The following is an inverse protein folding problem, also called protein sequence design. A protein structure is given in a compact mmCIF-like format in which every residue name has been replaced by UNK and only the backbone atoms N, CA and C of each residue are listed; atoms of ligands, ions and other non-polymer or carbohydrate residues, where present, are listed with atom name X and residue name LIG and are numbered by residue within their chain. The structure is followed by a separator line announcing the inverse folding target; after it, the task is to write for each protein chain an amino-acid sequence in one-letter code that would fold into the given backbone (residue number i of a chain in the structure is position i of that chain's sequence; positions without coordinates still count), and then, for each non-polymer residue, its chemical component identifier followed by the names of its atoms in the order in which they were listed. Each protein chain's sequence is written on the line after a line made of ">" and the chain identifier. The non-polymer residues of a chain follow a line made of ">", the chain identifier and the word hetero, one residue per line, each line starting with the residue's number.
data_IF_870106864733
#
_entry.id   IF_870106864733
#
_cell.length_a   1.000
_cell.length_b   1.000
_cell.length_c   1.000
_cell.angle_alpha   90.00
_cell.angle_beta   90.00
_cell.angle_gamma   90.00
#
_symmetry.space_group_name_H-M   'P 1'
#
loop_
_entity.id
_entity.type
_entity.pdbx_description
1 polymer ?
#
# COMPACT_ATOMS: atom_id res chain seq x y z
N UNK A 1 -1.96 19.87 29.15
CA UNK A 1 -0.70 19.81 28.48
C UNK A 1 -0.59 18.08 28.10
N UNK A 2 -1.20 17.83 27.16
CA UNK A 2 -0.80 16.19 26.55
C UNK A 2 -0.72 16.18 25.11
N UNK A 3 0.27 16.41 25.12
CA UNK A 3 0.58 16.00 23.17
C UNK A 3 2.14 14.89 23.42
N UNK A 4 2.01 14.02 23.91
CA UNK A 4 3.78 13.10 23.54
C UNK A 4 2.88 11.59 23.39
N UNK A 5 2.22 11.09 23.08
CA UNK A 5 1.92 9.83 22.85
C UNK A 5 2.10 9.19 21.14
N UNK A 6 1.79 9.97 19.99
CA UNK A 6 1.70 9.34 18.62
C UNK A 6 2.79 9.28 18.35
N UNK A 7 4.06 9.60 18.47
CA UNK A 7 5.42 9.73 17.66
C UNK A 7 6.03 8.50 18.26
N UNK A 8 6.08 7.46 19.30
CA UNK A 8 6.34 6.33 19.59
C UNK A 8 5.79 5.61 18.99
N UNK A 9 4.48 5.24 18.60
CA UNK A 9 3.88 4.35 18.33
C UNK A 9 3.96 4.39 16.97
N UNK A 10 4.01 5.83 16.06
CA UNK A 10 4.83 5.88 14.60
C UNK A 10 5.98 5.44 14.24
N UNK A 11 7.04 5.81 15.07
CA UNK A 11 8.03 5.50 14.94
C UNK A 11 8.54 4.13 14.73
N UNK A 12 7.84 3.02 16.21
CA UNK A 12 7.74 1.61 16.44
C UNK A 12 7.35 1.14 15.17
N UNK A 13 6.23 1.41 14.55
CA UNK A 13 6.01 0.59 13.41
C UNK A 13 6.85 0.48 12.68
N UNK A 14 6.96 1.97 12.15
CA UNK A 14 8.45 2.14 10.99
C UNK A 14 9.41 1.37 11.36
N UNK A 15 10.19 1.48 12.01
CA UNK A 15 11.17 0.52 12.91
C UNK A 15 11.25 -0.74 13.33
N UNK A 16 9.83 -1.43 13.45
CA UNK A 16 9.31 -2.84 12.91
C UNK A 16 8.94 -3.25 11.19
N UNK A 17 8.34 -2.24 10.52
CA UNK A 17 8.57 -2.39 8.69
C UNK A 17 10.01 -2.36 8.25
N UNK A 18 10.96 -1.48 8.69
CA UNK A 18 12.45 -1.42 8.46
C UNK A 18 13.05 -2.35 8.72
N UNK A 19 13.01 -2.91 10.12
CA UNK A 19 13.71 -3.96 10.72
C UNK A 19 14.04 -5.22 10.27
N UNK A 20 13.49 -5.73 9.23
CA UNK A 20 14.14 -7.15 8.03
C UNK A 20 14.61 -6.69 7.05
N UNK A 21 14.39 -5.32 6.60
CA UNK A 21 15.40 -4.77 5.70
C UNK A 21 16.74 -4.59 6.48
N UNK A 22 16.93 -3.98 7.39
CA UNK A 22 17.99 -3.48 8.57
C UNK A 22 18.78 -4.70 8.69
N UNK A 23 17.79 -5.69 9.33
CA UNK A 23 18.45 -7.18 9.25
C UNK A 23 19.29 -7.76 8.31
N UNK A 24 18.76 -7.36 7.17
CA UNK A 24 19.51 -8.49 5.77
C UNK A 24 20.68 -7.29 5.58
N UNK A 25 20.39 -6.09 5.58
CA UNK A 25 21.66 -5.32 5.93
C UNK A 25 23.12 -5.39 6.21
N UNK A 26 22.88 -5.71 8.32
CA UNK A 26 23.46 -5.84 9.11
C UNK A 26 24.10 -7.27 8.97
N UNK A 27 23.14 -8.34 8.48
CA UNK A 27 23.47 -9.56 7.94
C UNK A 27 24.59 -9.69 6.75
N UNK A 28 24.65 -9.15 5.86
CA UNK A 28 25.42 -8.73 4.97
C UNK A 28 26.71 -8.12 5.01
N UNK A 29 26.68 -6.93 5.87
CA UNK A 29 28.26 -6.31 6.51
C UNK A 29 28.73 -7.44 7.17
N UNK A 30 28.03 -8.14 8.17
CA UNK A 30 29.01 -9.00 8.55
C UNK A 30 29.22 -10.33 8.24
N UNK A 31 28.76 -10.82 7.44
CA UNK A 31 29.30 -12.01 6.29
C UNK A 31 30.58 -11.73 5.59
N UNK A 32 30.36 -10.29 4.91
CA UNK A 32 30.90 -10.00 3.93
C UNK A 32 32.41 -9.24 4.18
N UNK A 33 32.38 -8.28 5.25
CA UNK A 33 33.51 -7.57 5.73
C UNK A 33 34.03 -7.89 6.60
N UNK A 34 35.18 -7.94 7.12
CA UNK A 34 36.21 -8.44 7.51
C UNK A 34 37.35 -7.25 8.37
N UNK A 35 37.28 -6.38 7.57
CA UNK A 35 38.03 -4.69 7.64
C UNK A 35 36.99 -3.63 7.39
N UNK A 36 36.70 -2.77 8.59
CA UNK A 36 36.54 -1.52 9.37
C UNK A 36 36.37 -0.41 8.24
N UNK A 37 37.17 -0.66 6.69
CA UNK A 37 37.25 0.25 5.58
C UNK A 37 36.17 -0.47 4.61
N UNK A 38 36.09 -1.84 4.34
CA UNK A 38 35.18 -2.08 3.86
C UNK A 38 33.62 -1.99 4.44
N UNK A 39 33.78 -2.53 5.92
CA UNK A 39 31.73 -1.53 6.49
C UNK A 39 31.43 -0.62 5.97
N UNK A 40 32.33 0.29 5.92
CA UNK A 40 32.55 1.99 5.80
C UNK A 40 31.88 2.02 4.53
N UNK A 41 32.20 1.68 3.56
CA UNK A 41 32.14 1.14 1.75
C UNK A 41 30.70 0.72 1.83
N UNK A 42 30.66 -0.40 2.41
CA UNK A 42 29.38 -1.44 2.27
C UNK A 42 28.24 -0.52 3.01
N UNK A 43 28.31 0.50 4.26
CA UNK A 43 27.30 1.43 4.36
C UNK A 43 26.92 2.25 3.40
N UNK A 44 28.27 3.32 2.67
CA UNK A 44 28.28 4.06 1.80
C UNK A 44 27.25 3.53 0.53
N UNK A 45 27.82 2.59 0.06
CA UNK A 45 27.30 1.75 -0.72
C UNK A 45 25.41 1.47 -0.96
N UNK A 46 24.94 1.39 0.34
CA UNK A 46 23.66 1.13 1.01
C UNK A 46 22.46 2.35 0.78
N UNK A 47 23.42 3.39 2.21
CA UNK A 47 22.96 4.82 1.82
C UNK A 47 22.75 5.34 0.20
N UNK A 48 23.93 5.12 -0.52
CA UNK A 48 23.23 5.72 -1.92
C UNK A 48 22.46 4.58 -2.80
N UNK A 49 22.00 3.51 -2.59
CA UNK A 49 21.37 2.35 -2.92
C UNK A 49 19.78 3.08 -2.44
N UNK A 50 19.53 3.38 -1.21
CA UNK A 50 18.41 3.79 -0.86
C UNK A 50 17.77 5.22 -1.03
N UNK A 51 18.95 6.04 -1.30
CA UNK A 51 18.67 7.25 -2.22
C UNK A 51 18.50 7.33 -3.41
N UNK A 52 18.98 6.47 -4.11
CA UNK A 52 18.55 6.86 -5.91
C UNK A 52 17.60 6.08 -5.60
N UNK A 53 17.19 4.79 -4.98
CA UNK A 53 15.86 3.96 -4.80
C UNK A 53 14.59 5.04 -4.64
N UNK A 54 14.80 5.88 -3.72
CA UNK A 54 13.67 6.62 -3.29
C UNK A 54 13.42 7.56 -4.65
N UNK A 55 14.67 7.98 -5.08
CA UNK A 55 14.44 9.03 -5.83
C UNK A 55 14.02 8.73 -7.48
N UNK A 56 14.03 7.15 -7.76
CA UNK A 56 13.04 6.71 -8.43
C UNK A 56 11.84 5.99 -8.59
N UNK A 57 12.15 6.13 -6.98
CA UNK A 57 10.44 5.65 -7.09
C UNK A 57 9.59 6.83 -6.27
N UNK A 58 10.04 7.95 -6.53
CA UNK A 58 9.10 9.34 -6.43
C UNK A 58 8.88 9.54 -8.22
N UNK A 59 9.75 8.95 -8.86
CA UNK A 59 9.66 9.62 -10.18
C UNK A 59 8.27 8.50 -10.88
N UNK A 60 9.04 7.19 -11.02
CA UNK A 60 7.82 6.39 -11.18
C UNK A 60 6.71 6.54 -9.92
N UNK A 61 6.63 6.92 -8.76
CA UNK A 61 5.05 7.24 -8.66
C UNK A 61 4.18 9.10 -8.72
N UNK A 62 5.12 9.77 -9.39
CA UNK A 62 4.49 10.93 -10.04
C UNK A 62 3.95 10.24 -11.62
N UNK A 63 5.05 9.40 -12.37
CA UNK A 63 4.64 9.10 -13.27
C UNK A 63 3.41 8.03 -13.64
N UNK A 64 3.48 7.30 -12.68
CA UNK A 64 1.85 6.24 -12.59
C UNK A 64 0.87 7.34 -12.26
N UNK A 65 1.27 8.25 -11.31
CA UNK A 65 -0.11 9.26 -10.86
C UNK A 65 -0.52 10.16 -12.03
N UNK A 66 0.48 10.40 -12.78
CA UNK A 66 0.28 11.25 -13.86
C UNK A 66 -0.54 10.54 -15.05
N UNK A 67 -0.47 9.47 -15.40
CA UNK A 67 -0.74 8.01 -16.03
C UNK A 67 -2.48 7.93 -15.46
N UNK A 68 -2.76 7.63 -14.48
CA UNK A 68 -4.06 7.32 -14.10
C UNK A 68 -4.85 8.90 -14.20
N UNK A 69 -4.58 9.48 -13.86
CA UNK A 69 -5.06 11.19 -14.05
C UNK A 69 -5.56 11.28 -15.62
N UNK A 70 -4.37 10.71 -16.58
CA UNK A 70 -4.88 10.92 -17.95
C UNK A 70 -5.63 10.47 -18.78
N UNK A 71 -5.53 8.68 -18.19
CA UNK A 71 -6.34 7.20 -18.77
C UNK A 71 -7.37 7.05 -18.52
N UNK A 72 -8.09 7.52 -17.12
CA UNK A 72 -8.78 6.62 -15.89
C UNK A 72 -8.47 5.23 -16.20
N UNK A 73 -7.46 5.09 -16.37
CA UNK A 73 -6.37 3.63 -16.49
C UNK A 73 -6.63 2.98 -15.47
N UNK A 74 -7.09 2.23 -14.95
CA UNK A 74 -6.88 1.45 -13.41
C UNK A 74 -5.75 0.43 -13.72
N UNK A 75 -4.77 0.93 -13.35
CA UNK A 75 -3.02 0.45 -13.36
C UNK A 75 -3.04 -0.56 -12.64
N UNK A 76 -2.99 -2.03 -13.01
CA UNK A 76 -3.18 -3.30 -12.23
C UNK A 76 -1.92 -3.14 -11.15
N UNK A 77 -2.22 -3.67 -9.88
CA UNK A 77 -1.04 -3.19 -8.96
C UNK A 77 -0.51 -4.20 -9.00
N UNK A 78 -0.12 -5.49 -9.85
CA UNK A 78 0.95 -6.36 -10.13
C UNK A 78 2.35 -5.40 -11.18
N UNK A 79 1.17 -4.30 -12.16
CA UNK A 79 2.05 -3.36 -13.16
C UNK A 79 3.07 -2.78 -11.60
N UNK A 80 2.45 -1.66 -10.97
CA UNK A 80 2.80 -1.37 -9.82
C UNK A 80 4.16 -1.45 -8.89
N UNK A 81 4.13 -2.80 -8.23
CA UNK A 81 4.93 -3.60 -7.59
C UNK A 81 6.11 -4.03 -8.82
N UNK A 82 6.08 -4.77 -9.77
CA UNK A 82 6.89 -4.85 -10.61
C UNK A 82 7.68 -3.75 -11.13
N UNK A 83 6.69 -2.04 -11.22
CA UNK A 83 8.18 -1.24 -11.66
C UNK A 83 8.83 -0.56 -10.48
N UNK A 84 8.26 -0.84 -8.92
CA UNK A 84 8.80 -0.44 -8.09
C UNK A 84 10.32 -1.12 -7.68
N UNK A 85 10.07 -3.03 -8.16
CA UNK A 85 11.13 -3.94 -7.84
C UNK A 85 11.69 -3.79 -8.94
N UNK A 86 11.96 -3.26 -10.09
CA UNK A 86 12.45 -3.08 -11.27
C UNK A 86 13.47 -1.45 -11.01
N UNK A 87 12.83 -0.80 -10.28
CA UNK A 87 13.49 0.73 -10.05
C UNK A 87 14.57 0.24 -8.62
N UNK A 88 14.34 -0.88 -7.65
CA UNK A 88 15.16 -1.48 -6.71
C UNK A 88 16.39 -2.05 -7.72
N UNK A 89 16.12 -3.24 -8.40
CA UNK A 89 17.03 -3.51 -9.59
C UNK A 89 18.04 -2.45 -10.27
N UNK A 90 17.72 -0.97 -10.83
CA UNK A 90 18.03 -0.57 -11.76
C UNK A 90 19.38 -0.11 -10.58
N UNK A 91 18.81 0.66 -9.46
CA UNK A 91 19.39 1.25 -8.25
C UNK A 91 20.49 0.71 -7.78
N UNK A 92 19.81 -0.83 -7.49
CA UNK A 92 21.02 -1.55 -7.12
C UNK A 92 22.48 -1.63 -7.96
N UNK A 93 22.02 -1.77 -9.55
CA UNK A 93 23.12 -1.93 -10.35
C UNK A 93 23.97 -0.58 -10.43
N UNK A 94 23.00 0.25 -10.74
CA UNK A 94 23.78 1.62 -10.74
C UNK A 94 24.70 1.90 -9.48
N UNK A 95 24.30 1.90 -8.11
CA UNK A 95 25.03 1.40 -7.26
C UNK A 95 26.62 0.61 -7.07
N UNK A 96 26.26 -0.27 -7.78
CA UNK A 96 27.55 -1.08 -7.76
C UNK A 96 28.68 -1.15 -9.01
N UNK A 97 28.45 -0.56 -9.95
CA UNK A 97 28.86 0.68 -11.13
C UNK A 97 29.67 1.35 -10.20
N UNK A 98 29.44 2.08 -8.97
CA UNK A 98 30.10 3.61 -8.59
C UNK A 98 30.63 2.82 -7.63
N UNK A 99 30.43 1.73 -6.99
CA UNK A 99 31.46 1.12 -6.10
C UNK A 99 32.18 -0.59 -6.15
N UNK A 100 32.78 -0.25 -7.28
CA UNK A 100 33.43 -1.44 -7.70
C UNK A 100 34.29 -2.68 -6.93
N UNK A 101 34.62 -1.81 -5.99
CA UNK A 101 35.57 -2.39 -4.87
C UNK A 101 34.54 -3.20 -3.79
N UNK A 102 33.46 -3.46 -4.16
CA UNK A 102 32.30 -4.12 -3.30
C UNK A 102 31.80 -5.73 -4.22
N UNK A 103 32.23 -6.67 -3.81
CA UNK A 103 31.87 -7.80 -5.02
C UNK A 103 30.45 -8.46 -4.39
N UNK A 104 29.41 -7.96 -4.35
CA UNK A 104 28.50 -8.46 -4.26
C UNK A 104 28.20 -9.82 -4.95
N UNK A 105 27.91 -11.10 -4.44
CA UNK A 105 27.55 -12.19 -4.96
C UNK A 105 25.84 -12.14 -4.86
N UNK A 106 25.86 -13.11 -6.71
CA UNK A 106 24.40 -13.07 -7.73
C UNK A 106 23.67 -13.39 -6.43
N UNK A 107 23.57 -14.02 -5.40
CA UNK A 107 22.66 -14.56 -4.46
C UNK A 107 22.32 -13.65 -3.36
N UNK A 108 23.00 -12.61 -3.14
CA UNK A 108 23.36 -11.36 -2.04
C UNK A 108 21.89 -10.42 -2.73
N UNK A 109 22.83 -9.93 -4.42
CA UNK A 109 21.74 -9.41 -5.51
C UNK A 109 20.03 -9.89 -5.32
N UNK A 110 19.84 -11.04 -5.50
CA UNK A 110 18.68 -11.42 -5.41
C UNK A 110 18.02 -11.61 -4.18
N UNK A 111 18.71 -11.64 -3.02
CA UNK A 111 18.02 -11.25 -1.96
C UNK A 111 17.79 -10.26 -1.63
N UNK A 112 18.62 -9.18 -2.13
CA UNK A 112 18.28 -7.47 -1.79
C UNK A 112 16.94 -7.01 -2.64
N UNK A 113 16.71 -7.48 -3.76
CA UNK A 113 15.72 -7.36 -4.79
C UNK A 113 14.48 -8.18 -3.99
N UNK A 114 14.93 -9.08 -4.06
CA UNK A 114 13.13 -10.11 -3.04
C UNK A 114 13.00 -9.18 -2.28
N UNK A 115 13.98 -8.71 -1.20
CA UNK A 115 13.34 -8.30 0.24
C UNK A 115 12.76 -6.97 0.10
N UNK A 116 13.36 -5.96 -0.78
CA UNK A 116 13.12 -4.61 -1.26
C UNK A 116 11.89 -4.71 -2.36
N UNK A 117 11.44 -5.78 -2.83
CA UNK A 117 10.61 -6.07 -3.79
C UNK A 117 9.28 -6.55 -3.01
N UNK A 118 9.17 -7.01 -2.01
CA UNK A 118 8.44 -7.69 -0.70
C UNK A 118 7.89 -6.90 0.16
N UNK A 119 9.17 -5.83 0.37
CA UNK A 119 8.90 -4.89 1.65
C UNK A 119 8.01 -3.91 1.08
N UNK A 120 7.94 -3.63 -0.34
CA UNK A 120 7.25 -2.04 -1.09
C UNK A 120 5.55 -2.79 -1.54
N UNK A 121 5.66 -4.16 -1.62
CA UNK A 121 4.12 -5.01 -1.45
C UNK A 121 3.60 -4.75 -0.07
N UNK A 122 4.69 -4.95 0.50
CA UNK A 122 3.84 -4.75 1.91
C UNK A 122 3.18 -3.12 2.31
N UNK A 123 3.99 -2.45 2.10
CA UNK A 123 3.83 -1.31 2.13
C UNK A 123 2.43 -0.67 1.18
N UNK A 124 2.65 -0.94 0.13
CA UNK A 124 1.05 -0.91 -1.07
C UNK A 124 0.20 -1.32 -0.29
N UNK A 125 0.10 -2.33 0.84
CA UNK A 125 -0.74 -3.24 1.22
C UNK A 125 -1.47 -2.40 2.10
N UNK A 126 -1.27 -1.42 3.06
CA UNK A 126 -0.70 -1.02 4.11
C UNK A 126 -1.63 0.45 3.72
N UNK A 127 -1.24 1.05 3.10
CA UNK A 127 -1.50 2.41 2.41
C UNK A 127 -3.30 2.03 2.04
N UNK A 128 -3.42 0.99 1.30
CA UNK A 128 -4.95 0.82 0.92
C UNK A 128 -5.88 0.27 1.91
N UNK A 129 -5.09 -0.29 3.30
CA UNK A 129 -6.39 -0.53 3.99
C UNK A 129 -6.80 0.58 5.23
N UNK A 130 -5.99 1.63 4.99
CA UNK A 130 -6.74 3.37 5.87
C UNK A 130 -7.62 3.76 4.58
N UNK A 131 -8.25 2.98 3.76
CA UNK A 131 -9.26 3.23 2.92
C UNK A 131 -10.75 3.03 3.56
N UNK A 132 -10.71 1.97 4.58
CA UNK A 132 -11.78 0.66 5.33
C UNK A 132 -12.17 2.32 5.97
N UNK A 133 -13.29 3.40 5.64
CA UNK A 133 -14.22 3.80 6.19
C UNK A 133 -14.86 3.25 7.54
N UNK A 134 -14.51 4.17 8.31
CA UNK A 134 -14.78 3.37 9.88
C UNK A 134 -16.24 2.30 10.09
N UNK A 135 -16.27 1.62 10.96
CA UNK A 135 -16.50 0.46 11.26
C UNK A 135 -18.40 0.61 11.52
N UNK A 136 -19.11 1.90 11.70
CA UNK A 136 -20.23 2.35 11.31
C UNK A 136 -20.74 2.16 10.05
N UNK A 137 -19.81 2.09 9.13
CA UNK A 137 -20.43 2.23 7.66
C UNK A 137 -20.90 0.82 7.45
N UNK A 138 -20.61 -0.27 7.83
CA UNK A 138 -21.08 -1.25 7.67
C UNK A 138 -22.23 -1.90 8.40
N UNK A 139 -22.31 -1.11 9.36
CA UNK A 139 -23.90 -1.00 10.13
C UNK A 139 -24.84 -0.72 9.10
N UNK A 140 -24.84 0.55 8.22
CA UNK A 140 -25.62 1.25 7.62
C UNK A 140 -26.30 0.60 6.71
N UNK A 141 -24.75 -0.28 5.83
CA UNK A 141 -25.28 -0.96 4.62
C UNK A 141 -25.80 -2.32 4.76
N UNK A 142 -25.67 -3.09 6.36
CA UNK A 142 -26.41 -3.81 6.62
C UNK A 142 -27.72 -3.26 6.82
N UNK A 143 -28.08 -2.77 7.13
CA UNK A 143 -29.59 -1.75 7.51
C UNK A 143 -30.30 -1.55 6.35
N UNK A 144 -29.17 -1.31 4.98
CA UNK A 144 -30.13 -0.82 3.92
C UNK A 144 -30.73 -2.28 3.28
N UNK A 145 -30.04 -3.08 3.06
CA UNK A 145 -30.07 -4.33 2.67
C UNK A 145 -31.32 -5.06 3.70
N UNK A 146 -31.41 -5.14 4.61
CA UNK A 146 -32.43 -5.55 5.80
C UNK A 146 -33.76 -5.06 5.18
N UNK A 147 -33.88 -3.16 4.95
CA UNK A 147 -35.30 -2.48 4.60
C UNK A 147 -35.66 -2.53 3.01
N UNK A 148 -33.86 -3.24 2.23
CA UNK A 148 -34.58 -3.11 0.62
C UNK A 148 -35.22 -4.78 0.41
N UNK A 149 -34.60 -5.58 1.70
CA UNK A 149 -35.68 -6.84 1.52
C UNK A 149 -37.36 -6.26 1.91
N UNK A 150 -37.43 -5.04 2.80
CA UNK A 150 -39.03 -5.23 3.00
C UNK A 150 -39.74 -4.11 2.32
N UNK A 151 -39.35 -3.76 2.35
CA UNK A 151 -39.79 -1.55 1.71
C UNK A 151 -39.14 -1.69 -0.04
N UNK A 152 -40.00 -0.62 -0.28
CA UNK A 152 -39.33 0.31 -1.76
C UNK A 152 -38.23 0.57 -1.49
N UNK A 153 -37.32 1.29 -2.54
CA UNK A 153 -36.10 2.16 -2.51
C UNK A 153 -36.68 3.19 -1.87
N UNK A 154 -37.50 3.79 -2.39
CA UNK A 154 -38.03 5.26 -1.78
C UNK A 154 -37.97 5.52 -0.16
N UNK A 155 -38.70 4.49 0.12
CA UNK A 155 -39.15 4.58 1.50
C UNK A 155 -37.53 3.80 2.49
N UNK A 156 -36.95 2.97 1.87
CA UNK A 156 -35.35 2.91 2.54
C UNK A 156 -34.55 4.02 2.67
N UNK A 157 -34.42 4.86 1.69
CA UNK A 157 -33.95 6.27 1.74
C UNK A 157 -34.56 7.38 2.90
N UNK A 158 -35.55 7.07 2.44
CA UNK A 158 -36.76 8.19 3.71
C UNK A 158 -35.96 7.67 5.54
N UNK A 159 -36.05 6.27 5.47
CA UNK A 159 -35.72 5.81 6.90
C UNK A 159 -34.49 5.97 7.23
N UNK A 160 -33.41 5.65 5.96
CA UNK A 160 -32.25 5.50 6.49
C UNK A 160 -31.21 7.27 7.33
N UNK A 161 -32.18 8.56 5.91
CA UNK A 161 -32.41 10.17 6.20
C UNK A 161 -33.16 10.40 7.53
N UNK A 162 -33.72 9.56 7.93
CA UNK A 162 -34.39 9.85 9.43
C UNK A 162 -33.58 9.31 10.62
N UNK A 163 -32.71 7.64 10.51
CA UNK A 163 -32.23 7.13 11.71
C UNK A 163 -30.80 8.04 11.68
N UNK A 164 -30.25 8.27 10.12
CA UNK A 164 -29.18 9.49 10.29
C UNK A 164 -29.10 10.58 9.65
N UNK A 165 -29.54 11.99 10.66
CA UNK A 165 -29.89 12.98 9.56
C UNK A 165 -28.76 13.51 9.51
N UNK A 166 -27.59 13.03 9.90
CA UNK A 166 -26.16 13.93 9.76
C UNK A 166 -25.22 13.49 8.19
N UNK A 167 -25.62 12.07 7.40
CA UNK A 167 -25.83 11.90 6.25
C UNK A 167 -26.18 12.99 5.26
N UNK A 168 -25.67 13.25 4.29
CA UNK A 168 -26.22 14.15 3.05
C UNK A 168 -27.22 12.77 2.09
N UNK A 169 -28.05 13.32 2.12
CA UNK A 169 -29.14 12.55 0.98
C UNK A 169 -28.94 11.94 -0.19
N UNK A 170 -27.23 12.59 -1.17
CA UNK A 170 -27.49 12.42 -1.87
C UNK A 170 -25.94 10.89 -1.75
N UNK A 171 -25.87 10.50 -0.59
CA UNK A 171 -24.93 9.69 -0.56
C UNK A 171 -25.52 8.11 0.04
N UNK A 172 -26.56 8.56 0.57
CA UNK A 172 -27.64 8.05 0.82
C UNK A 172 -28.25 7.03 -0.25
N UNK A 173 -28.58 8.24 -1.36
CA UNK A 173 -29.22 7.72 -2.46
C UNK A 173 -28.37 6.73 -3.22
N UNK A 174 -26.78 6.93 -3.55
CA UNK A 174 -26.01 6.50 -3.71
C UNK A 174 -25.90 5.07 -3.44
N UNK A 175 -25.81 4.81 -2.62
CA UNK A 175 -25.87 3.36 -1.33
C UNK A 175 -26.72 2.54 -1.97
N UNK A 176 -27.80 2.97 -1.56
CA UNK A 176 -29.03 2.35 -1.69
C UNK A 176 -29.15 2.05 -2.92
N UNK A 177 -28.76 2.69 -4.10
CA UNK A 177 -28.88 2.19 -5.48
C UNK A 177 -27.47 1.30 -6.19
N UNK A 178 -26.67 1.43 -5.07
CA UNK A 178 -25.66 0.81 -5.22
C UNK A 178 -25.63 -0.79 -4.99
N UNK A 179 -26.45 -0.99 -3.70
CA UNK A 179 -26.83 -2.42 -3.16
C UNK A 179 -27.74 -2.68 -3.58
N UNK A 180 -28.60 -2.52 -4.30
CA UNK A 180 -30.39 -3.10 -5.07
C UNK A 180 -29.67 -3.45 -6.43
N UNK A 181 -28.25 -2.42 -6.90
CA UNK A 181 -28.15 -3.12 -8.28
C UNK A 181 -27.29 -4.59 -7.82
N UNK A 182 -26.77 -4.80 -6.58
CA UNK A 182 -25.40 -5.28 -6.24
C UNK A 182 -26.45 -6.63 -5.84
N UNK A 183 -27.74 -6.63 -5.46
CA UNK A 183 -28.54 -7.92 -4.98
C UNK A 183 -29.29 -8.48 -5.86
N UNK A 184 -29.70 -7.26 -7.18
CA UNK A 184 -30.69 -8.11 -8.40
C UNK A 184 -29.66 -8.97 -8.80
N UNK A 185 -27.80 -9.01 -9.13
CA UNK A 185 -27.17 -10.13 -9.62
C UNK A 185 -27.22 -10.90 -8.65
N UNK A 186 -27.43 -11.01 -7.83
CA UNK A 186 -27.39 -12.46 -6.66
C UNK A 186 -28.38 -12.89 -5.94
N UNK A 187 -29.29 -12.69 -6.87
CA UNK A 187 -30.70 -13.68 -7.14
C UNK A 187 -30.72 -14.67 -8.54
N UNK A 188 -30.38 -15.36 -8.98
CA UNK A 188 -30.72 -16.47 -9.95
C UNK A 188 -32.17 -16.78 -9.54
N UNK A 189 -33.35 -16.31 -10.26
CA UNK A 189 -34.63 -17.24 -10.56
C UNK A 189 -34.62 -18.62 -9.51
N UNK A 190 -34.90 -18.23 -8.56
CA UNK A 190 -36.66 -19.17 -7.74
C UNK A 190 -37.83 -18.42 -7.62
N UNK A 191 -38.52 -18.62 -8.74
CA UNK A 191 -39.34 -19.68 -9.35
C UNK A 191 -40.76 -19.51 -8.88
N UNK A 192 -41.31 -19.59 -9.45
CA UNK A 192 -43.03 -19.45 -9.34
C UNK A 192 -43.74 -20.16 -8.47
#
# INVERSE_FOLDING_TARGET
>A
MKAVTGLGWGALILALALAPLLIVDLIIIYLLEDTAFRILSTLAMLGCFYLLSTILSLFVDGLTGALRSLGHANVPRLIDTILHGTVSGISLYVVLTLFPSIDLSTLTVMAIVFVHLFGSSFWLNRENSKEDVPLELDSIDQQIIHLLRTETIVSCVERIQHDYPDLPKRDVLKRVKQISQSNEVTEPLHGR
#
